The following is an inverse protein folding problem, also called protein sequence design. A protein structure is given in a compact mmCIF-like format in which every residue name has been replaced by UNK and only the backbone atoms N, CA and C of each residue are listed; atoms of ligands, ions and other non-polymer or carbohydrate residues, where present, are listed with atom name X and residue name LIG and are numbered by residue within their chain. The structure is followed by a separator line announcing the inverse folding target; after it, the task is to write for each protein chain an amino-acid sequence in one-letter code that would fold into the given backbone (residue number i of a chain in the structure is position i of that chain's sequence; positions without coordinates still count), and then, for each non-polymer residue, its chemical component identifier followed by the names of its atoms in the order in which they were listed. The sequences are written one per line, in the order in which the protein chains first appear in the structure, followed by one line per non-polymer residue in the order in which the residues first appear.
data_IF_253133314454
#
_entry.id   IF_253133314454
#
_cell.length_a   1.000
_cell.length_b   1.000
_cell.length_c   1.000
_cell.angle_alpha   90.00
_cell.angle_beta   90.00
_cell.angle_gamma   90.00
#
_symmetry.space_group_name_H-M   'P 1'
#
loop_
_entity.id
_entity.type
_entity.pdbx_description
1 polymer ?
#
# COMPACT_ATOMS: atom_id res chain seq x y z
N UNK A 1 5.82 -74.80 44.87
CA UNK A 1 5.90 -74.85 43.38
C UNK A 1 6.74 -73.65 43.15
N UNK A 2 7.24 -72.39 42.22
CA UNK A 2 8.39 -73.27 41.77
C UNK A 2 9.54 -72.83 41.72
N UNK A 3 10.43 -73.86 41.31
CA UNK A 3 11.97 -73.31 41.67
C UNK A 3 12.99 -72.68 40.43
N UNK A 4 13.02 -71.98 40.27
CA UNK A 4 14.06 -71.17 39.32
C UNK A 4 15.32 -71.02 39.78
N UNK A 5 16.57 -72.14 39.33
CA UNK A 5 17.34 -72.12 39.57
C UNK A 5 18.22 -71.21 38.35
N UNK A 6 19.28 -70.71 38.73
CA UNK A 6 20.27 -69.43 38.22
C UNK A 6 21.06 -70.65 37.31
N UNK A 7 21.05 -70.52 35.89
CA UNK A 7 21.94 -70.83 34.75
C UNK A 7 23.51 -70.46 34.76
N UNK A 8 24.43 -71.16 35.63
CA UNK A 8 25.94 -70.63 35.21
C UNK A 8 25.86 -71.19 33.66
N UNK A 9 26.41 -70.43 32.85
CA UNK A 9 27.36 -70.66 31.51
C UNK A 9 28.65 -70.92 31.57
N UNK A 10 29.09 -72.00 31.52
CA UNK A 10 30.51 -71.81 31.57
C UNK A 10 31.25 -72.06 29.67
N UNK A 11 31.86 -70.87 29.36
CA UNK A 11 32.57 -70.47 28.10
C UNK A 11 33.75 -71.55 28.67
N UNK A 12 34.12 -72.85 27.87
CA UNK A 12 35.48 -73.04 27.41
C UNK A 12 36.84 -72.51 26.76
N UNK A 13 37.96 -72.41 27.16
CA UNK A 13 39.42 -72.18 26.18
C UNK A 13 39.22 -72.72 25.39
N UNK A 14 39.47 -72.07 24.28
CA UNK A 14 40.41 -73.06 22.90
C UNK A 14 41.67 -71.71 22.69
N UNK A 15 42.79 -72.43 22.53
CA UNK A 15 44.44 -72.09 22.97
C UNK A 15 44.74 -71.93 20.77
N UNK A 16 45.01 -70.97 20.53
CA UNK A 16 45.59 -70.58 19.25
C UNK A 16 46.14 -69.49 19.74
N UNK A 17 47.58 -69.46 19.43
CA UNK A 17 48.70 -68.22 19.73
C UNK A 17 49.27 -67.45 18.78
N UNK A 18 48.76 -66.49 18.48
CA UNK A 18 49.71 -64.86 17.47
C UNK A 18 50.23 -64.01 18.42
N UNK A 19 51.23 -63.58 18.47
CA UNK A 19 52.22 -62.49 19.52
C UNK A 19 51.88 -61.46 18.59
N UNK A 20 51.01 -60.66 18.48
CA UNK A 20 50.65 -59.35 19.31
C UNK A 20 50.71 -58.84 20.75
N UNK A 21 51.56 -58.44 21.41
CA UNK A 21 51.28 -57.85 22.85
C UNK A 21 50.33 -56.98 22.98
N UNK A 22 49.02 -57.31 22.90
CA UNK A 22 47.67 -56.38 23.14
C UNK A 22 47.37 -57.70 24.88
N UNK A 23 48.19 -56.78 25.68
CA UNK A 23 47.85 -57.21 27.17
C UNK A 23 45.96 -56.90 27.50
N UNK A 24 45.53 -58.30 27.24
CA UNK A 24 44.36 -58.41 27.95
C UNK A 24 43.99 -57.97 29.23
N UNK A 25 43.53 -56.53 29.42
CA UNK A 25 43.84 -56.02 30.82
C UNK A 25 41.97 -56.19 31.06
N UNK A 26 41.86 -57.45 32.13
CA UNK A 26 41.23 -57.74 32.67
C UNK A 26 40.90 -57.32 33.51
N UNK A 27 39.74 -56.41 33.50
CA UNK A 27 38.91 -55.57 34.94
C UNK A 27 38.28 -56.65 35.95
N UNK A 28 38.38 -56.22 37.17
CA UNK A 28 37.54 -56.70 37.78
C UNK A 28 36.25 -56.24 38.06
N UNK A 29 35.23 -56.67 38.01
CA UNK A 29 33.95 -55.88 38.17
C UNK A 29 33.81 -54.33 39.11
N UNK A 30 34.63 -54.51 40.13
CA UNK A 30 34.17 -53.74 41.13
C UNK A 30 35.35 -52.36 40.24
N UNK A 31 36.42 -52.57 39.33
CA UNK A 31 36.96 -51.62 39.12
C UNK A 31 36.17 -51.00 38.19
N UNK A 32 35.67 -51.55 37.27
CA UNK A 32 34.64 -51.19 36.05
C UNK A 32 33.42 -50.49 36.74
N UNK A 33 32.72 -50.77 37.95
CA UNK A 33 32.04 -50.31 38.73
C UNK A 33 32.56 -48.65 39.38
N UNK A 34 33.54 -49.00 39.72
CA UNK A 34 34.57 -47.50 40.04
C UNK A 34 35.06 -46.75 38.74
N UNK A 35 35.33 -47.15 37.74
CA UNK A 35 35.59 -46.39 36.53
C UNK A 35 34.00 -45.32 36.05
N UNK A 36 32.75 -46.10 36.04
CA UNK A 36 31.62 -46.11 35.82
C UNK A 36 31.00 -44.85 36.72
N UNK A 37 31.31 -44.88 37.88
CA UNK A 37 30.76 -43.72 38.67
C UNK A 37 32.08 -42.60 38.73
N UNK A 38 33.13 -42.67 38.43
CA UNK A 38 34.03 -41.67 38.41
C UNK A 38 33.85 -40.65 36.74
N UNK A 39 33.11 -41.24 35.57
CA UNK A 39 32.15 -41.09 34.64
C UNK A 39 31.27 -40.39 34.87
N UNK A 40 30.56 -40.73 35.42
CA UNK A 40 29.19 -40.32 36.27
C UNK A 40 29.24 -39.07 37.05
N UNK A 41 30.28 -38.76 37.90
CA UNK A 41 30.65 -37.80 38.34
C UNK A 41 30.89 -36.50 37.74
N UNK A 42 32.25 -37.09 36.63
CA UNK A 42 32.39 -35.94 35.29
C UNK A 42 31.36 -35.80 35.18
N UNK A 43 30.35 -36.37 34.20
CA UNK A 43 29.31 -35.77 33.35
C UNK A 43 28.50 -35.00 34.59
N UNK A 44 27.93 -35.34 35.57
CA UNK A 44 27.32 -34.63 36.51
C UNK A 44 27.60 -33.44 36.67
N UNK A 45 28.84 -33.61 37.22
CA UNK A 45 29.58 -31.91 37.68
C UNK A 45 29.49 -31.32 36.02
N UNK A 46 30.31 -31.36 35.12
CA UNK A 46 30.30 -30.82 33.37
C UNK A 46 28.66 -30.15 33.37
N UNK A 47 27.60 -31.21 33.41
CA UNK A 47 26.43 -30.57 33.45
C UNK A 47 25.77 -29.63 34.35
N UNK A 48 26.03 -29.67 35.31
CA UNK A 48 25.49 -29.02 36.24
C UNK A 48 26.34 -27.15 36.29
N UNK A 49 27.47 -27.76 36.26
CA UNK A 49 28.69 -26.31 35.76
C UNK A 49 27.70 -25.34 34.57
N UNK A 50 27.45 -26.31 33.41
CA UNK A 50 26.64 -25.54 32.10
C UNK A 50 25.28 -25.25 32.49
N UNK A 51 24.92 -25.88 33.32
CA UNK A 51 23.06 -25.70 33.67
C UNK A 51 23.41 -24.46 34.47
N UNK A 52 24.42 -24.03 35.35
CA UNK A 52 24.34 -22.70 35.99
C UNK A 52 24.63 -21.72 35.02
N UNK A 53 25.51 -22.09 34.08
CA UNK A 53 26.08 -20.80 33.60
C UNK A 53 25.24 -20.37 32.50
N UNK A 54 24.23 -21.44 32.28
CA UNK A 54 23.08 -20.95 31.28
C UNK A 54 22.07 -20.78 31.82
N UNK A 55 21.41 -20.55 33.23
CA UNK A 55 20.92 -19.95 34.54
C UNK A 55 21.22 -18.53 34.45
N UNK A 56 22.80 -18.31 34.77
CA UNK A 56 23.23 -16.96 35.08
C UNK A 56 22.78 -16.11 33.61
N UNK A 57 23.43 -16.70 32.18
CA UNK A 57 23.25 -15.73 31.13
C UNK A 57 21.58 -15.54 30.97
N UNK A 58 20.52 -16.77 31.39
CA UNK A 58 19.33 -16.58 31.15
C UNK A 58 18.72 -15.03 32.24
N UNK A 59 19.12 -15.35 33.29
CA UNK A 59 18.90 -13.92 34.32
C UNK A 59 19.39 -12.34 33.70
N UNK A 60 20.64 -12.39 33.24
CA UNK A 60 21.91 -11.11 32.57
C UNK A 60 20.40 -10.76 31.11
N UNK A 61 20.13 -11.59 30.45
CA UNK A 61 19.06 -11.74 29.36
C UNK A 61 17.33 -11.05 29.98
N UNK A 62 17.28 -11.51 30.82
CA UNK A 62 15.48 -11.27 31.69
C UNK A 62 16.45 -10.18 32.26
N UNK A 63 17.22 -9.68 33.01
CA UNK A 63 17.81 -7.95 33.31
C UNK A 63 17.71 -6.83 32.41
N UNK A 64 18.42 -7.41 31.68
CA UNK A 64 18.87 -6.48 29.83
C UNK A 64 17.28 -6.40 29.75
N UNK A 65 16.71 -7.35 29.31
CA UNK A 65 15.29 -7.37 28.73
C UNK A 65 14.52 -5.94 29.44
N UNK A 66 14.49 -5.94 30.65
CA UNK A 66 13.82 -5.52 31.89
C UNK A 66 14.74 -4.09 31.62
N UNK A 67 15.56 -4.05 31.66
CA UNK A 67 16.16 -2.21 31.74
C UNK A 67 15.45 -2.30 30.00
N UNK A 68 15.54 -2.78 29.11
CA UNK A 68 15.49 -2.56 27.62
C UNK A 68 13.81 -2.02 27.73
N UNK A 69 12.75 -2.85 28.59
CA UNK A 69 11.42 -2.69 28.69
C UNK A 69 11.62 -1.01 28.43
N UNK A 70 10.52 -0.34 27.66
CA UNK A 70 10.43 1.18 28.05
C UNK A 70 10.25 1.34 29.30
N UNK A 71 10.74 2.11 30.29
CA UNK A 71 10.18 2.64 31.38
C UNK A 71 8.65 2.63 30.53
N UNK A 72 7.57 1.67 30.92
CA UNK A 72 6.09 2.65 31.05
C UNK A 72 6.22 3.30 32.27
N UNK A 73 6.73 4.34 32.30
CA UNK A 73 6.66 5.11 33.24
C UNK A 73 5.12 4.99 33.94
N UNK A 74 5.92 5.09 35.38
CA UNK A 74 4.07 4.31 36.19
C UNK A 74 3.03 4.94 35.23
N UNK A 75 2.08 4.04 35.09
CA UNK A 75 0.21 4.52 34.14
C UNK A 75 -0.05 5.71 35.70
N UNK A 76 0.83 6.25 35.58
CA UNK A 76 -0.07 7.75 35.81
C UNK A 76 -1.54 7.60 34.77
N UNK A 77 -2.38 7.47 35.65
CA UNK A 77 -3.13 7.55 35.14
C UNK A 77 -3.72 9.22 34.53
N UNK A 78 -3.56 9.22 33.48
CA UNK A 78 -3.77 10.69 32.72
C UNK A 78 -4.22 11.59 33.25
N UNK A 79 -3.75 12.31 34.39
CA UNK A 79 -4.57 13.23 35.01
C UNK A 79 -6.05 13.66 34.10
N UNK A 80 -7.22 14.05 34.66
CA UNK A 80 -8.23 14.26 33.58
C UNK A 80 -7.98 15.72 33.11
N UNK A 81 -7.33 16.13 33.63
CA UNK A 81 -6.39 17.26 32.63
C UNK A 81 -6.02 17.14 31.36
N UNK A 82 -4.90 16.18 31.75
CA UNK A 82 -4.06 15.74 30.34
C UNK A 82 -4.70 15.01 29.37
N UNK A 83 -5.85 13.88 29.57
CA UNK A 83 -6.76 13.89 28.70
C UNK A 83 -7.30 14.91 28.12
N UNK A 84 -7.80 15.81 28.69
CA UNK A 84 -8.46 17.01 28.20
C UNK A 84 -7.77 17.51 27.38
N UNK A 85 -6.39 17.76 27.67
CA UNK A 85 -5.81 18.68 26.67
C UNK A 85 -5.14 18.24 25.85
N UNK A 86 -5.12 16.57 25.95
CA UNK A 86 -4.71 15.61 24.56
C UNK A 86 -5.54 15.48 23.74
N UNK A 87 -6.88 15.15 24.32
CA UNK A 87 -7.93 15.70 23.29
C UNK A 87 -8.72 16.59 22.54
N UNK A 88 -8.48 17.62 23.00
CA UNK A 88 -8.20 19.53 22.40
C UNK A 88 -7.10 19.96 21.12
N UNK A 89 -5.90 18.99 21.81
CA UNK A 89 -4.89 18.97 20.67
C UNK A 89 -4.93 18.40 19.42
N UNK A 90 -5.85 16.99 19.37
CA UNK A 90 -5.78 16.03 18.71
C UNK A 90 -7.83 16.75 17.69
N UNK A 91 -8.33 17.42 18.81
CA UNK A 91 -9.32 18.25 18.10
C UNK A 91 -8.81 19.66 17.14
N UNK A 92 -7.81 20.26 17.52
CA UNK A 92 -7.11 21.69 17.14
C UNK A 92 -6.28 21.45 15.79
N UNK A 93 -5.42 19.81 15.84
CA UNK A 93 -4.74 19.66 14.64
C UNK A 93 -5.58 18.95 13.32
N UNK A 94 -7.05 18.39 13.87
CA UNK A 94 -7.89 17.99 12.58
C UNK A 94 -8.58 19.41 12.00
N UNK A 95 -8.39 20.39 12.92
CA UNK A 95 -9.11 21.17 12.67
C UNK A 95 -8.35 22.12 11.82
N UNK A 96 -7.58 22.57 12.20
CA UNK A 96 -6.20 22.90 11.12
C UNK A 96 -5.69 22.38 10.14
N UNK A 97 -5.69 21.21 9.91
CA UNK A 97 -6.03 20.50 8.50
C UNK A 97 -6.95 20.52 7.64
N UNK A 98 -8.51 20.32 8.41
CA UNK A 98 -9.64 20.91 7.36
C UNK A 98 -9.19 22.33 6.80
N UNK A 99 -9.01 23.81 7.88
CA UNK A 99 -8.90 24.91 7.82
C UNK A 99 -7.90 24.66 6.69
N UNK A 100 -6.65 24.37 6.79
CA UNK A 100 -5.28 24.05 5.42
C UNK A 100 -6.06 23.42 4.32
N UNK A 101 -6.67 22.68 4.00
CA UNK A 101 -7.17 21.67 2.66
C UNK A 101 -8.32 22.71 2.28
N UNK A 102 -9.75 23.22 3.12
CA UNK A 102 -10.57 24.38 2.32
C UNK A 102 -9.57 25.61 2.08
N UNK A 103 -8.65 26.36 2.59
CA UNK A 103 -7.89 27.30 1.86
C UNK A 103 -7.10 27.16 0.97
N UNK A 104 -6.36 25.99 0.74
CA UNK A 104 -5.72 25.44 -0.71
C UNK A 104 -7.15 25.75 -1.53
N UNK A 105 -7.96 24.90 -1.27
CA UNK A 105 -8.93 24.45 -2.36
C UNK A 105 -9.60 26.14 -2.60
N UNK A 106 -10.08 26.92 -1.89
CA UNK A 106 -10.57 28.21 -2.03
C UNK A 106 -9.34 29.22 -2.73
N UNK A 107 -8.03 28.95 -2.77
CA UNK A 107 -7.05 29.27 -3.44
C UNK A 107 -7.02 29.01 -5.28
N UNK A 108 -7.37 27.94 -4.82
CA UNK A 108 -6.96 27.26 -6.26
C UNK A 108 -8.15 27.64 -7.21
N UNK A 109 -9.75 27.39 -6.44
CA UNK A 109 -11.27 28.05 -7.31
C UNK A 109 -10.69 29.57 -7.63
N UNK A 110 -9.97 30.39 -6.77
CA UNK A 110 -9.90 31.64 -7.20
C UNK A 110 -8.50 31.90 -8.21
N UNK A 111 -7.42 31.23 -8.65
CA UNK A 111 -6.76 30.78 -9.61
C UNK A 111 -7.42 30.26 -10.68
N UNK A 112 -8.21 29.55 -10.58
CA UNK A 112 -9.49 28.86 -11.72
C UNK A 112 -10.25 29.93 -12.64
N UNK A 113 -11.02 30.82 -11.59
CA UNK A 113 -11.51 31.91 -11.78
C UNK A 113 -11.54 32.96 -12.65
N UNK A 114 -9.54 33.00 -11.81
CA UNK A 114 -8.90 34.37 -12.52
C UNK A 114 -8.96 34.15 -13.82
N UNK A 115 -8.41 32.72 -14.76
CA UNK A 115 -8.01 32.81 -15.92
C UNK A 115 -9.37 32.56 -16.53
N UNK A 116 -10.56 32.24 -16.16
CA UNK A 116 -11.34 32.23 -17.06
C UNK A 116 -11.70 30.39 -16.97
N UNK A 117 -11.74 29.75 -16.28
CA UNK A 117 -11.64 28.20 -15.91
C UNK A 117 -12.58 28.03 -15.00
N UNK A 118 -13.38 27.38 -15.11
CA UNK A 118 -14.57 26.34 -14.24
C UNK A 118 -14.44 26.18 -13.12
N UNK A 119 -14.94 26.84 -12.13
CA UNK A 119 -14.50 26.14 -10.45
C UNK A 119 -14.35 24.72 -10.45
N UNK A 120 -15.50 24.18 -10.83
CA UNK A 120 -15.55 22.88 -10.80
C UNK A 120 -14.47 21.97 -10.99
N UNK A 121 -13.33 22.23 -11.48
CA UNK A 121 -12.13 21.79 -11.99
C UNK A 121 -11.28 21.58 -10.86
N UNK A 122 -11.89 22.44 -9.73
CA UNK A 122 -11.23 22.36 -8.59
C UNK A 122 -10.76 20.96 -7.68
N UNK A 123 -12.33 20.07 -7.70
CA UNK A 123 -12.32 19.19 -7.15
C UNK A 123 -11.64 17.77 -8.28
N UNK A 124 -11.42 18.06 -9.39
CA UNK A 124 -10.41 17.48 -10.32
C UNK A 124 -9.32 17.15 -10.45
N UNK A 125 -8.71 18.48 -9.77
CA UNK A 125 -6.98 18.76 -10.07
C UNK A 125 -6.89 18.07 -8.38
N UNK A 126 -5.47 17.55 -8.78
CA UNK A 126 -4.89 17.44 -7.37
C UNK A 126 -3.74 18.23 -7.34
N UNK A 127 -3.82 19.09 -6.13
CA UNK A 127 -2.77 19.72 -5.48
C UNK A 127 -1.64 19.01 -5.15
N UNK A 128 -0.69 19.51 -6.07
CA UNK A 128 0.73 19.15 -5.93
C UNK A 128 1.80 20.43 -6.79
N UNK A 129 3.27 19.85 -6.72
CA UNK A 129 4.14 21.25 -7.02
C UNK A 129 3.61 21.47 -8.40
N UNK A 130 3.57 22.91 -8.60
CA UNK A 130 3.64 23.26 -9.90
C UNK A 130 2.04 23.52 -10.32
N UNK A 131 1.47 23.73 -9.70
CA UNK A 131 -0.20 23.43 -10.27
C UNK A 131 -0.33 24.52 -10.86
N UNK A 132 -0.15 25.94 -10.27
CA UNK A 132 -0.02 27.40 -10.91
C UNK A 132 0.24 27.42 -12.35
N UNK A 133 1.55 26.83 -12.42
CA UNK A 133 1.93 27.15 -13.81
C UNK A 133 1.12 26.13 -14.98
N UNK A 134 0.46 24.55 -14.10
CA UNK A 134 0.03 23.81 -15.03
C UNK A 134 -2.02 24.38 -15.66
N UNK A 135 -2.09 25.36 -14.78
CA UNK A 135 -3.28 26.26 -14.85
C UNK A 135 -3.20 27.22 -15.62
N UNK A 136 -1.97 27.87 -15.61
CA UNK A 136 -2.14 29.01 -16.31
C UNK A 136 -1.54 28.47 -18.23
N UNK A 137 -0.59 26.73 -18.49
CA UNK A 137 -1.11 26.13 -19.58
C UNK A 137 -2.32 25.79 -19.85
N UNK A 138 -3.09 25.48 -19.11
CA UNK A 138 -4.48 24.86 -19.53
C UNK A 138 -4.81 26.47 -20.03
N UNK A 139 -4.89 27.35 -19.40
CA UNK A 139 -6.01 28.61 -19.89
C UNK A 139 -5.66 28.76 -21.06
N UNK A 140 -4.36 28.78 -21.74
CA UNK A 140 -3.73 29.24 -22.64
C UNK A 140 -3.95 28.33 -23.76
N UNK A 141 -4.40 27.05 -23.62
CA UNK A 141 -4.64 26.37 -24.04
C UNK A 141 -6.00 26.10 -24.48
N UNK A 142 -7.10 25.99 -23.62
CA UNK A 142 -7.89 26.52 -23.99
C UNK A 142 -8.43 27.66 -24.48
N UNK A 143 -7.79 28.55 -24.40
CA UNK A 143 -8.32 30.31 -24.92
C UNK A 143 -8.20 30.08 -26.42
N UNK A 144 -6.80 28.95 -26.86
CA UNK A 144 -6.08 29.06 -28.12
C UNK A 144 -7.39 28.30 -29.19
N UNK A 145 -8.08 26.92 -28.59
CA UNK A 145 -9.15 26.09 -28.85
C UNK A 145 -10.45 26.79 -28.82
N UNK A 146 -10.73 27.89 -27.96
CA UNK A 146 -12.18 28.04 -27.73
C UNK A 146 -12.45 29.40 -29.21
N UNK A 147 -11.02 29.79 -29.60
CA UNK A 147 -10.90 30.85 -30.73
C UNK A 147 -10.93 30.05 -32.24
N UNK A 148 -10.29 28.97 -32.66
CA UNK A 148 -10.57 28.07 -33.10
C UNK A 148 -11.69 27.13 -33.84
N UNK A 149 -12.37 27.20 -33.49
CA UNK A 149 -13.89 26.06 -33.41
C UNK A 149 -15.18 26.79 -33.20
N UNK A 150 -15.19 28.28 -32.63
CA UNK A 150 -15.93 29.01 -33.24
C UNK A 150 -16.36 29.70 -34.72
N UNK A 151 -16.83 28.16 -35.18
CA UNK A 151 -17.70 29.36 -36.27
C UNK A 151 -18.58 30.45 -35.83
N UNK A 152 -18.16 31.32 -36.04
CA UNK A 152 -19.03 32.46 -36.15
C UNK A 152 -19.48 32.66 -37.45
N UNK A 153 -20.78 32.29 -37.67
CA UNK A 153 -21.29 32.62 -38.77
C UNK A 153 -21.02 34.00 -39.12
N UNK A 154 -20.25 34.37 -39.92
CA UNK A 154 -19.86 35.42 -40.40
C UNK A 154 -20.75 36.16 -41.73
N UNK A 155 -21.24 37.44 -41.59
CA UNK A 155 -22.37 37.56 -41.99
C UNK A 155 -22.74 37.39 -43.44
N UNK A 156 -21.91 36.42 -44.36
CA UNK A 156 -22.04 35.82 -45.00
C UNK A 156 -23.13 34.82 -44.88
N UNK A 157 -24.71 35.32 -44.89
CA UNK A 157 -25.47 34.25 -45.53
C UNK A 157 -24.92 32.69 -46.07
N UNK A 158 -24.53 31.83 -45.68
CA UNK A 158 -24.55 30.66 -46.13
C UNK A 158 -25.07 30.90 -47.96
N UNK A 159 -24.48 30.85 -48.58
CA UNK A 159 -24.66 31.14 -50.34
C UNK A 159 -25.33 29.53 -50.21
N UNK A 160 -25.75 29.29 -49.65
CA UNK A 160 -26.46 27.71 -49.55
C UNK A 160 -27.88 28.07 -50.42
N UNK A 161 -28.05 28.55 -51.61
CA UNK A 161 -29.52 28.49 -52.53
C UNK A 161 -30.51 29.09 -51.73
N UNK A 162 -30.77 29.90 -51.16
CA UNK A 162 -31.95 30.37 -50.34
C UNK A 162 -32.55 31.39 -51.64
N UNK A 163 -33.12 30.78 -52.72
CA UNK A 163 -33.73 30.93 -53.79
C UNK A 163 -35.14 31.81 -52.96
N UNK A 164 -35.04 32.89 -53.45
CA UNK A 164 -35.98 33.93 -53.61
C UNK A 164 -37.11 34.14 -53.77
N UNK A 165 -38.47 34.27 -53.60
CA UNK A 165 -39.64 34.66 -53.94
C UNK A 165 -39.75 35.00 -55.15
N UNK A 166 -38.83 36.43 -55.38
CA UNK A 166 -38.55 37.20 -56.85
C UNK A 166 -37.86 36.02 -58.13
N UNK A 167 -36.59 34.96 -56.93
CA UNK A 167 -35.97 34.52 -58.55
C UNK A 167 -36.90 33.25 -58.39
N UNK A 168 -37.54 32.64 -57.78
CA UNK A 168 -39.13 31.60 -58.00
C UNK A 168 -39.74 32.50 -59.36
N UNK A 169 -40.57 33.47 -59.18
CA UNK A 169 -41.08 33.91 -59.59
C UNK A 169 -40.78 34.19 -61.53
N UNK A 170 -39.00 34.83 -61.68
CA UNK A 170 -38.52 34.56 -62.65
C UNK A 170 -38.01 33.17 -63.16
N UNK A 171 -38.02 32.39 -62.56
CA UNK A 171 -37.86 30.81 -62.86
C UNK A 171 -38.87 30.62 -64.06
N UNK A 172 -38.15 29.42 -65.17
CA UNK A 172 -38.95 28.88 -66.28
C UNK A 172 -39.97 28.14 -65.60
N UNK A 173 -41.14 27.95 -66.25
CA UNK A 173 -42.08 26.50 -65.33
C UNK A 173 -41.42 25.03 -65.61
N UNK A 174 -40.79 25.38 -66.47
CA UNK A 174 -39.73 23.80 -66.08
C UNK A 174 -39.01 23.59 -64.70
N UNK A 175 -38.65 24.31 -64.39
CA UNK A 175 -37.62 24.44 -63.30
C UNK A 175 -38.25 24.52 -62.20
N UNK A 176 -39.43 25.55 -62.17
CA UNK A 176 -40.33 25.01 -60.78
C UNK A 176 -40.92 23.69 -61.07
N UNK A 177 -41.09 23.24 -61.69
CA UNK A 177 -41.66 21.29 -61.97
C UNK A 177 -40.42 21.06 -61.74
N UNK A 178 -39.20 21.02 -61.18
CA UNK A 178 -38.05 20.25 -61.06
C UNK A 178 -38.13 20.70 -59.46
N UNK A 179 -38.21 21.93 -59.17
CA UNK A 179 -38.26 22.30 -57.84
C UNK A 179 -39.42 21.74 -57.02
N UNK A 180 -40.32 21.49 -57.59
CA UNK A 180 -41.37 20.99 -56.95
C UNK A 180 -41.65 19.51 -56.50
N UNK A 181 -40.34 18.48 -57.40
CA UNK A 181 -40.60 17.43 -57.53
C UNK A 181 -39.16 17.15 -56.91
N UNK A 182 -38.29 17.97 -56.69
CA UNK A 182 -36.87 17.69 -56.02
C UNK A 182 -37.22 18.46 -54.24
N UNK A 183 -37.92 19.65 -54.05
CA UNK A 183 -38.76 19.90 -52.68
C UNK A 183 -39.52 20.76 -52.88
N UNK A 184 -40.83 20.22 -52.44
CA UNK A 184 -42.29 20.29 -52.51
C UNK A 184 -42.61 21.64 -51.91
N UNK A 185 -42.07 21.54 -50.34
CA UNK A 185 -42.47 22.24 -49.41
C UNK A 185 -41.85 23.75 -49.77
N UNK A 186 -40.49 23.65 -50.32
CA UNK A 186 -39.90 24.81 -50.64
C UNK A 186 -40.23 25.40 -51.92
N UNK A 187 -41.29 24.88 -52.99
CA UNK A 187 -42.35 25.48 -54.10
C UNK A 187 -43.43 25.37 -53.16
N UNK A 188 -43.96 25.34 -52.44
CA UNK A 188 -45.11 25.59 -51.66
C UNK A 188 -45.29 26.72 -51.56
N UNK A 189 -43.75 27.03 -50.58
CA UNK A 189 -43.84 28.58 -49.60
C UNK A 189 -43.97 29.41 -50.38
N UNK A 190 -42.89 29.38 -51.40
CA UNK A 190 -42.42 30.33 -52.62
C UNK A 190 -43.45 30.83 -53.34
N UNK A 191 -44.26 29.83 -54.00
CA UNK A 191 -45.78 29.80 -55.02
C UNK A 191 -47.08 30.60 -54.12
N UNK A 192 -46.70 30.47 -52.71
CA UNK A 192 -47.76 31.37 -52.16
C UNK A 192 -48.04 32.70 -52.07
N UNK A 193 -48.90 33.06 -52.19
CA UNK A 193 -48.86 34.71 -52.69
C UNK A 193 -48.94 35.82 -51.52
#
# INVERSE_FOLDING_TARGET
MENNQVQETQTTVDTGVDTTTDTITTFTKEEVDKMLQSEGDKIRTKYNKDVLKLKEEIKLKEQYIESLKPVEEPVVEKSEAEIKAEQKLAELEAKELEIQAKEQHLNLVNLLNSKGLPSQLADIIKVGDNVETSINTLAELLNANKLNDSFKPDGRTSSVDVLTKEQFSKMSPIDRMNLFKDNEELYKKLSQR
#
